data_IF_006489024793
#
_entry.id   IF_006489024793
#
_cell.length_a   1.000
_cell.length_b   1.000
_cell.length_c   1.000
_cell.angle_alpha   90.00
_cell.angle_beta   90.00
_cell.angle_gamma   90.00
#
_symmetry.space_group_name_H-M   'P 1'
#
loop_
_entity.id
_entity.type
_entity.pdbx_description
1 polymer ?
#
# COMPACT_ATOMS: atom_id res chain seq x y z
N UNK A 1 -12.72 7.61 52.84
CA UNK A 1 -12.63 8.15 51.44
C UNK A 1 -11.61 7.86 50.32
N UNK A 2 -10.26 6.97 51.22
CA UNK A 2 -9.81 6.85 50.17
C UNK A 2 -9.38 5.48 49.24
N UNK A 3 -10.54 4.83 49.45
CA UNK A 3 -10.24 3.55 48.85
C UNK A 3 -11.28 3.56 46.95
N UNK A 4 -11.72 4.90 46.73
CA UNK A 4 -12.18 4.80 45.32
C UNK A 4 -10.90 5.76 44.72
N UNK A 5 -10.27 6.29 44.94
CA UNK A 5 -8.69 6.27 44.51
C UNK A 5 -7.67 5.68 44.16
N UNK A 6 -7.86 4.58 44.84
CA UNK A 6 -6.38 3.15 44.58
C UNK A 6 -6.96 2.23 43.44
N UNK A 7 -8.33 1.99 43.32
CA UNK A 7 -9.25 1.38 42.45
C UNK A 7 -9.21 2.12 40.85
N UNK A 8 -9.08 3.40 40.92
CA UNK A 8 -8.97 4.34 39.77
C UNK A 8 -7.85 4.14 39.05
N UNK A 9 -6.72 4.07 39.83
CA UNK A 9 -5.57 4.21 39.86
C UNK A 9 -4.84 2.88 38.93
N UNK A 10 -4.81 1.67 39.46
CA UNK A 10 -4.57 0.18 39.25
C UNK A 10 -5.64 0.17 37.55
N UNK A 11 -6.95 0.63 37.74
CA UNK A 11 -7.27 0.70 36.39
C UNK A 11 -6.77 1.27 35.15
N UNK A 12 -6.54 2.31 35.74
CA UNK A 12 -5.43 3.19 34.39
C UNK A 12 -3.92 2.31 34.25
N UNK A 13 -3.29 1.61 35.33
CA UNK A 13 -2.21 1.09 34.79
C UNK A 13 -2.35 -0.22 33.94
N UNK A 14 -3.47 -0.67 34.14
CA UNK A 14 -4.09 -2.05 32.74
C UNK A 14 -4.21 -1.25 31.87
N UNK A 15 -4.53 0.08 32.17
CA UNK A 15 -5.38 0.46 30.79
C UNK A 15 -3.86 0.72 29.70
N UNK A 16 -2.83 1.18 30.31
CA UNK A 16 -1.88 1.48 29.86
C UNK A 16 -0.83 0.70 29.11
N UNK A 17 -1.16 -0.34 30.20
CA UNK A 17 -0.32 -2.13 30.02
C UNK A 17 -0.93 -2.65 28.53
N UNK A 18 -2.39 -2.26 28.69
CA UNK A 18 -2.94 -2.90 27.32
C UNK A 18 -2.85 -2.29 26.04
N UNK A 19 -3.08 -1.42 26.23
CA UNK A 19 -2.16 -0.25 24.93
C UNK A 19 -1.01 -0.10 24.34
N UNK A 20 0.32 -1.03 25.22
CA UNK A 20 1.17 -0.67 24.96
C UNK A 20 1.49 -2.22 24.20
N UNK A 21 0.99 -3.72 24.95
CA UNK A 21 0.92 -4.64 24.54
C UNK A 21 0.26 -4.58 22.87
N UNK A 22 -1.00 -4.39 22.53
CA UNK A 22 -1.76 -3.89 21.58
C UNK A 22 -1.07 -3.15 20.35
N UNK A 23 -0.26 -1.79 20.68
CA UNK A 23 0.45 -1.34 19.96
C UNK A 23 1.94 -2.64 19.18
N UNK A 24 2.47 -2.75 20.29
CA UNK A 24 3.12 -4.20 19.65
C UNK A 24 3.01 -4.79 18.73
N UNK A 25 2.06 -5.15 19.05
CA UNK A 25 1.50 -6.54 18.72
C UNK A 25 0.19 -6.41 16.97
N UNK A 26 0.10 -5.14 16.61
CA UNK A 26 -0.37 -4.68 15.39
C UNK A 26 -0.09 -4.99 14.16
N UNK A 27 1.73 -4.98 14.07
CA UNK A 27 2.20 -5.57 13.17
C UNK A 27 2.19 -7.15 13.21
N UNK A 28 2.48 -7.65 14.09
CA UNK A 28 2.55 -9.51 14.18
C UNK A 28 1.26 -9.91 14.49
N UNK A 29 0.19 -9.94 15.22
CA UNK A 29 -0.53 -10.52 15.49
C UNK A 29 -2.04 -9.19 15.59
N UNK A 30 -2.70 -9.23 14.17
CA UNK A 30 -3.44 -7.79 14.19
C UNK A 30 -4.99 -8.80 15.08
N UNK A 31 -5.12 -9.66 14.90
CA UNK A 31 -6.35 -10.37 15.85
C UNK A 31 -6.46 -9.94 17.47
N UNK A 32 -5.02 -10.26 17.57
CA UNK A 32 -4.88 -10.16 19.16
C UNK A 32 -4.39 -8.59 19.64
N UNK A 33 -4.10 -7.51 18.97
CA UNK A 33 -3.66 -6.42 19.10
C UNK A 33 -5.39 -5.81 18.77
N UNK A 34 -6.33 -6.04 18.13
CA UNK A 34 -7.91 -5.89 17.92
C UNK A 34 -8.29 -6.24 19.56
N UNK A 35 -8.06 -7.37 20.22
CA UNK A 35 -8.91 -7.69 21.19
C UNK A 35 -8.18 -6.83 22.43
N UNK A 36 -6.75 -6.63 22.49
CA UNK A 36 -6.35 -5.98 23.28
C UNK A 36 -6.92 -4.29 23.55
N UNK A 37 -6.68 -3.44 22.25
CA UNK A 37 -7.45 -2.33 21.89
C UNK A 37 -9.16 -2.19 22.64
N UNK A 38 -10.08 -3.24 22.17
CA UNK A 38 -11.06 -3.15 22.69
C UNK A 38 -11.16 -3.13 24.33
N UNK A 39 -10.38 -3.81 24.72
CA UNK A 39 -10.19 -4.42 26.53
C UNK A 39 -9.79 -2.84 26.84
N UNK A 40 -8.90 -2.45 26.14
CA UNK A 40 -8.06 -1.13 26.89
C UNK A 40 -9.73 0.09 26.82
N UNK A 41 -10.55 -0.16 25.91
CA UNK A 41 -11.31 1.15 25.37
C UNK A 41 -12.45 0.57 26.39
N UNK A 42 -12.92 -0.41 26.89
CA UNK A 42 -13.85 -0.69 27.64
C UNK A 42 -13.52 0.06 28.84
N UNK A 43 -12.22 -0.45 29.59
CA UNK A 43 -11.76 0.00 31.03
C UNK A 43 -11.31 1.51 31.20
N UNK A 44 -10.98 2.09 29.90
CA UNK A 44 -10.98 3.13 29.62
C UNK A 44 -12.27 3.90 29.94
N UNK A 45 -13.20 3.37 28.90
CA UNK A 45 -14.38 4.03 29.56
C UNK A 45 -15.21 3.91 30.80
N UNK A 46 -14.73 2.99 31.30
CA UNK A 46 -15.40 2.59 32.78
C UNK A 46 -14.60 3.57 33.60
N UNK A 47 -13.55 3.72 33.46
CA UNK A 47 -12.71 4.89 34.30
C UNK A 47 -13.19 6.49 33.68
N UNK A 48 -13.62 6.65 32.62
CA UNK A 48 -13.72 7.84 32.83
C UNK A 48 -12.73 8.77 31.90
N UNK A 49 -11.76 7.98 31.63
CA UNK A 49 -10.42 8.43 30.95
C UNK A 49 -10.41 8.45 29.05
N UNK A 50 -10.90 9.81 29.03
CA UNK A 50 -11.05 9.82 27.95
C UNK A 50 -9.90 10.40 26.60
N UNK A 51 -8.78 10.45 27.28
CA UNK A 51 -6.94 10.62 26.32
C UNK A 51 -6.53 8.92 26.39
N UNK A 52 -7.07 7.91 27.45
CA UNK A 52 -6.72 6.37 27.12
C UNK A 52 -7.97 5.48 26.10
N UNK A 53 -9.11 6.14 26.10
CA UNK A 53 -10.33 5.82 24.94
C UNK A 53 -9.94 6.44 24.22
N UNK A 54 -9.32 7.35 23.84
CA UNK A 54 -8.58 8.36 22.31
C UNK A 54 -7.58 7.39 21.42
N UNK A 55 -6.57 7.48 22.95
CA UNK A 55 -5.50 6.13 22.25
C UNK A 55 -5.79 4.77 22.36
N UNK A 56 -6.78 4.17 22.93
CA UNK A 56 -7.22 2.81 22.30
C UNK A 56 -7.88 2.42 20.70
N UNK A 57 -8.89 4.18 20.51
CA UNK A 57 -9.34 4.32 19.25
C UNK A 57 -8.23 4.34 18.21
N UNK A 58 -7.17 5.11 18.41
CA UNK A 58 -5.89 5.09 17.70
C UNK A 58 -5.09 3.61 17.29
N UNK A 59 -5.27 3.05 18.40
CA UNK A 59 -4.79 1.49 17.91
C UNK A 59 -5.85 0.40 17.16
N UNK A 60 -6.88 0.99 17.53
CA UNK A 60 -7.86 0.24 16.63
C UNK A 60 -8.14 0.56 15.66
N UNK A 61 -7.83 1.75 14.75
CA UNK A 61 -7.60 2.26 13.57
C UNK A 61 -6.23 1.19 12.96
N UNK A 62 -5.11 1.50 13.87
CA UNK A 62 -4.11 0.63 13.18
C UNK A 62 -4.13 -0.40 12.69
N UNK A 63 -4.73 -1.32 13.92
CA UNK A 63 -5.56 -2.77 13.73
C UNK A 63 -6.45 -2.78 12.83
N UNK A 64 -7.02 -1.85 12.28
CA UNK A 64 -8.02 -2.34 10.67
C UNK A 64 -7.37 -1.45 9.88
N UNK A 65 -6.41 -1.19 10.10
CA UNK A 65 -5.33 -0.55 8.64
C UNK A 65 -4.76 -1.86 8.50
N UNK A 66 -4.18 -2.56 9.41
CA UNK A 66 -3.32 -3.74 9.10
C UNK A 66 -4.40 -5.04 8.44
N UNK A 67 -5.41 -5.02 8.95
CA UNK A 67 -6.71 -5.94 8.46
C UNK A 67 -6.89 -5.79 7.25
N UNK A 68 -6.50 -4.90 6.35
CA UNK A 68 -6.99 -3.96 5.21
C UNK A 68 -8.92 -3.54 5.21
N UNK A 69 -9.26 -3.21 6.29
CA UNK A 69 -10.42 -2.48 7.06
C UNK A 69 -10.74 -1.28 7.04
N UNK A 70 -10.83 -0.71 5.56
CA UNK A 70 -10.44 0.94 5.56
C UNK A 70 -11.55 1.70 6.29
N UNK A 71 -12.49 1.38 6.08
CA UNK A 71 -13.62 1.85 6.52
C UNK A 71 -14.01 1.59 8.14
N UNK A 72 -13.28 0.81 8.75
CA UNK A 72 -13.12 0.71 9.97
C UNK A 72 -12.22 1.61 10.77
N UNK A 73 -11.08 1.48 10.14
CA UNK A 73 -10.20 2.12 10.19
C UNK A 73 -10.13 3.62 10.71
N UNK A 74 -10.72 4.47 9.51
CA UNK A 74 -11.54 5.60 8.96
C UNK A 74 -12.19 6.10 10.06
N UNK A 75 -13.41 5.52 10.50
CA UNK A 75 -14.03 5.54 11.99
C UNK A 75 -13.95 5.84 13.02
N UNK A 76 -12.61 4.92 13.28
CA UNK A 76 -12.19 4.80 14.91
C UNK A 76 -11.19 5.88 15.00
N UNK A 77 -9.99 6.38 13.89
CA UNK A 77 -9.22 7.86 13.61
C UNK A 77 -10.20 8.52 13.81
N UNK A 78 -11.20 8.98 13.02
CA UNK A 78 -11.68 9.83 13.17
C UNK A 78 -12.61 10.25 14.77
N UNK A 79 -12.74 9.19 15.08
CA UNK A 79 -13.46 9.50 16.99
C UNK A 79 -12.22 9.67 17.15
N UNK A 80 -10.92 9.26 17.47
CA UNK A 80 -9.77 9.28 18.08
C UNK A 80 -9.60 11.17 18.02
N UNK A 81 -9.54 11.38 16.71
CA UNK A 81 -9.15 12.55 16.63
C UNK A 81 -10.42 13.56 17.71
N UNK A 82 -11.62 13.77 17.69
CA UNK A 82 -12.31 14.22 17.86
C UNK A 82 -12.11 14.69 19.77
N UNK A 83 -11.60 12.99 20.30
CA UNK A 83 -11.53 13.01 21.64
C UNK A 83 -10.00 13.61 22.07
N UNK A 84 -9.30 13.24 21.10
CA UNK A 84 -8.03 14.74 21.63
C UNK A 84 -7.83 15.59 21.37
N UNK A 85 -8.68 16.07 20.50
CA UNK A 85 -9.08 17.66 20.55
C UNK A 85 -9.88 17.97 21.25
N UNK A 86 -10.81 17.36 22.03
CA UNK A 86 -11.69 17.93 23.41
C UNK A 86 -10.19 17.92 24.65
N UNK A 87 -9.25 16.84 24.61
CA UNK A 87 -8.25 16.63 25.73
C UNK A 87 -7.13 18.05 25.25
N UNK A 88 -7.27 18.81 24.32
CA UNK A 88 -6.40 19.80 23.84
C UNK A 88 -4.74 18.63 23.54
N UNK A 89 -4.94 17.59 23.89
CA UNK A 89 -3.35 16.72 23.34
C UNK A 89 -3.75 16.85 21.42
N UNK A 90 -2.45 17.30 20.85
CA UNK A 90 -2.36 18.17 19.77
C UNK A 90 -1.39 17.02 19.28
N UNK A 91 -0.86 16.60 20.02
CA UNK A 91 0.27 15.19 19.39
C UNK A 91 -0.56 14.13 19.09
N UNK A 92 -1.56 13.96 20.10
CA UNK A 92 -2.81 12.47 19.55
C UNK A 92 -3.86 12.99 18.73
N UNK A 93 -3.71 14.09 18.25
CA UNK A 93 -4.62 14.62 17.20
C UNK A 93 -4.18 14.69 15.76
N UNK A 94 -2.76 15.03 15.70
CA UNK A 94 -1.93 15.14 14.40
C UNK A 94 -1.94 13.36 13.85
N UNK A 95 -1.97 12.31 14.73
CA UNK A 95 -1.59 10.78 14.82
C UNK A 95 -3.32 10.51 14.10
N UNK A 96 -3.76 10.78 15.07
CA UNK A 96 -5.24 10.07 14.92
C UNK A 96 -5.87 11.33 13.62
N UNK A 97 -5.55 12.44 13.05
CA UNK A 97 -5.63 12.73 11.32
C UNK A 97 -5.09 11.88 10.51
N UNK A 98 -3.68 11.84 10.79
CA UNK A 98 -3.08 10.94 10.10
C UNK A 98 -3.34 9.57 9.43
N UNK A 99 -3.92 8.77 10.90
CA UNK A 99 -4.42 7.37 10.66
C UNK A 99 -5.82 7.58 9.82
N UNK A 100 -6.18 8.80 9.59
CA UNK A 100 -7.63 8.62 9.09
C UNK A 100 -7.53 8.99 7.37
N UNK A 101 -6.48 9.81 7.41
CA UNK A 101 -5.51 10.06 5.54
C UNK A 101 -5.25 9.08 5.22
N UNK A 102 -4.75 7.98 5.71
CA UNK A 102 -3.88 6.95 5.89
C UNK A 102 -5.18 5.69 5.04
N UNK A 103 -5.91 5.91 6.07
CA UNK A 103 -7.52 4.78 5.72
C UNK A 103 -8.22 5.30 4.41
N UNK A 104 -8.00 6.87 4.27
CA UNK A 104 -8.79 7.09 3.32
C UNK A 104 -8.34 7.04 1.86
N UNK A 105 -7.02 6.76 1.79
CA UNK A 105 -5.94 6.56 0.86
C UNK A 105 -6.10 5.45 0.25
N UNK A 106 -6.02 4.66 1.31
CA UNK A 106 -6.45 2.93 1.19
C UNK A 106 -8.01 2.76 0.92
N UNK A 107 -8.92 3.05 1.06
CA UNK A 107 -10.56 3.26 0.32
C UNK A 107 -10.26 2.86 -0.95
N UNK A 108 -9.16 4.38 -1.68
CA UNK A 108 -9.23 4.49 -3.27
C UNK A 108 -8.51 3.87 -3.76
N UNK A 109 -7.11 3.37 -2.95
CA UNK A 109 -6.17 2.28 -3.76
C UNK A 109 -6.55 0.88 -3.68
N UNK A 110 -7.56 0.65 -2.87
CA UNK A 110 -8.15 -0.60 -3.19
C UNK A 110 -9.62 -1.03 -3.63
N UNK A 111 -10.52 0.26 -4.55
CA UNK A 111 -11.33 0.20 -4.76
C UNK A 111 -12.79 0.09 -3.93
N UNK A 112 -12.23 0.28 -2.60
CA UNK A 112 -13.46 0.29 -1.49
C UNK A 112 -14.67 1.36 -1.89
N UNK A 113 -13.39 2.42 -2.37
CA UNK A 113 -13.95 3.96 -2.69
C UNK A 113 -14.06 4.09 -4.31
N UNK A 114 -14.76 4.47 -5.21
CA UNK A 114 -14.48 5.03 -6.32
C UNK A 114 -13.34 5.84 -5.89
N UNK A 115 -12.16 5.90 -7.03
CA UNK A 115 -11.04 7.00 -7.66
C UNK A 115 -11.54 8.19 -8.11
N UNK A 116 -12.35 8.64 -7.88
CA UNK A 116 -12.74 9.98 -8.49
C UNK A 116 -11.80 11.28 -8.33
N UNK A 117 -12.08 12.11 -9.05
CA UNK A 117 -10.95 13.70 -8.83
C UNK A 117 -11.68 13.78 -7.73
N UNK A 118 -12.83 14.11 -7.56
CA UNK A 118 -13.15 14.85 -6.01
C UNK A 118 -12.93 13.63 -4.67
N UNK A 119 -12.59 12.38 -4.91
CA UNK A 119 -12.11 12.02 -3.77
C UNK A 119 -10.67 12.07 -3.51
N UNK A 120 -9.91 12.15 -4.16
CA UNK A 120 -8.50 12.33 -4.37
C UNK A 120 -8.10 13.96 -3.99
N UNK A 121 -9.23 14.80 -3.91
CA UNK A 121 -8.98 16.57 -3.93
C UNK A 121 -9.41 16.10 -2.66
N UNK A 122 -10.09 15.30 -1.74
CA UNK A 122 -10.58 15.46 -0.14
C UNK A 122 -9.33 14.78 0.40
N UNK A 123 -8.75 13.47 -0.13
CA UNK A 123 -7.58 13.11 0.58
C UNK A 123 -6.54 13.96 0.35
N UNK A 124 -6.21 14.85 -0.40
CA UNK A 124 -5.02 15.99 -0.74
C UNK A 124 -5.34 17.16 0.64
N UNK A 125 -6.61 17.50 0.81
CA UNK A 125 -7.21 18.06 2.20
C UNK A 125 -6.50 17.61 3.01
N UNK A 126 -7.00 16.58 3.13
CA UNK A 126 -6.41 15.46 4.69
C UNK A 126 -5.37 15.47 4.62
N UNK A 127 -4.55 15.67 3.49
CA UNK A 127 -3.18 15.26 3.61
C UNK A 127 -1.97 16.57 4.21
N UNK A 128 -2.68 17.57 3.54
CA UNK A 128 -2.22 19.13 4.53
C UNK A 128 -2.51 19.50 5.63
N UNK A 129 -3.87 19.03 5.97
CA UNK A 129 -3.80 19.32 7.30
C UNK A 129 -3.78 18.20 8.25
N UNK A 130 -3.40 17.17 7.97
CA UNK A 130 -2.56 16.21 8.39
C UNK A 130 -0.61 16.38 8.46
N UNK A 131 -0.43 17.27 7.08
CA UNK A 131 0.64 17.32 7.76
C UNK A 131 1.02 18.85 8.19
N UNK A 132 0.04 19.75 8.22
CA UNK A 132 0.37 21.02 9.28
C UNK A 132 0.05 20.74 10.41
N UNK A 133 -0.88 20.22 11.02
CA UNK A 133 -0.77 19.32 12.50
C UNK A 133 0.05 18.67 13.26
N UNK A 134 0.42 17.83 12.21
CA UNK A 134 1.85 16.85 12.40
C UNK A 134 3.52 18.18 12.76
N UNK A 135 3.41 18.67 11.66
CA UNK A 135 4.60 20.10 11.86
C UNK A 135 4.04 21.16 13.25
N UNK A 136 2.59 21.63 13.58
CA UNK A 136 2.74 22.27 14.62
C UNK A 136 3.15 21.69 16.28
N UNK A 137 3.09 19.87 15.92
CA UNK A 137 3.43 19.00 16.91
C UNK A 137 4.50 18.82 17.20
N UNK A 138 5.44 19.52 16.31
CA UNK A 138 7.01 19.30 16.15
C UNK A 138 7.40 17.86 15.65
N UNK A 139 5.94 16.81 15.41
CA UNK A 139 6.33 15.25 14.73
C UNK A 139 6.79 15.45 13.34
N UNK A 140 8.35 15.61 13.33
CA UNK A 140 8.72 15.55 11.78
C UNK A 140 8.79 14.18 10.85
N UNK A 141 8.94 13.14 11.26
CA UNK A 141 8.60 11.98 10.86
C UNK A 141 6.86 11.56 9.91
N UNK A 142 6.44 12.17 10.94
CA UNK A 142 4.46 12.32 10.94
C UNK A 142 4.55 13.12 9.52
N UNK A 143 4.26 14.28 9.64
CA UNK A 143 4.74 15.39 8.87
C UNK A 143 5.09 14.98 7.50
N UNK A 144 6.55 13.88 7.25
CA UNK A 144 7.12 13.47 5.95
C UNK A 144 6.18 12.24 5.81
N UNK A 145 5.51 11.77 6.51
CA UNK A 145 4.69 10.70 6.35
C UNK A 145 3.22 11.10 5.37
N UNK A 146 2.77 12.27 5.87
CA UNK A 146 1.74 13.01 5.86
C UNK A 146 2.11 13.74 4.19
N UNK A 147 3.25 14.14 4.16
CA UNK A 147 3.60 15.51 2.66
C UNK A 147 3.84 14.13 1.70
N UNK A 148 4.19 12.75 2.03
CA UNK A 148 4.42 11.49 1.05
C UNK A 148 3.36 11.47 0.45
N UNK A 149 2.16 11.26 0.99
CA UNK A 149 0.63 10.63 0.80
C UNK A 149 0.16 12.19 0.24
N UNK A 150 0.39 13.14 0.07
CA UNK A 150 0.32 14.25 -0.36
C UNK A 150 0.88 14.42 -1.59
N UNK A 151 1.88 13.87 -2.09
CA UNK A 151 2.55 14.16 -2.94
C UNK A 151 1.85 12.45 -3.78
N UNK A 152 2.02 11.79 -3.33
CA UNK A 152 1.13 10.46 -4.36
C UNK A 152 -0.58 10.95 -4.66
N UNK A 153 -1.26 11.67 -4.27
CA UNK A 153 -2.62 12.26 -4.45
C UNK A 153 -2.33 13.28 -5.45
N UNK A 154 -1.36 14.42 -5.33
CA UNK A 154 -0.70 15.53 -6.04
C UNK A 154 -0.91 14.29 -7.55
N UNK A 155 0.13 13.46 -7.81
CA UNK A 155 0.57 12.58 -8.75
C UNK A 155 -0.80 12.26 -9.47
N UNK A 156 -2.06 11.49 -8.88
CA UNK A 156 -2.72 10.99 -9.08
C UNK A 156 -3.65 12.21 -10.21
N UNK A 157 -3.89 13.31 -9.34
CA UNK A 157 -4.48 14.50 -10.18
C UNK A 157 -3.99 15.13 -11.18
N UNK A 158 -2.60 14.20 -11.87
CA UNK A 158 -2.07 15.23 -12.43
C UNK A 158 -0.89 16.36 -12.32
N UNK A 159 -0.76 16.82 -10.89
CA UNK A 159 0.04 17.86 -10.56
C UNK A 159 1.60 17.73 -10.43
N UNK A 160 2.03 16.82 -11.16
CA UNK A 160 3.02 16.58 -11.57
C UNK A 160 4.37 17.22 -10.99
N UNK A 161 4.20 18.68 -10.75
CA UNK A 161 5.52 19.90 -10.39
C UNK A 161 5.14 19.56 -8.63
N UNK A 162 3.74 20.23 -8.54
CA UNK A 162 3.36 20.14 -6.87
C UNK A 162 3.94 19.01 -6.03
N UNK A 163 3.60 17.72 -6.99
CA UNK A 163 3.87 16.24 -6.69
C UNK A 163 5.73 16.54 -5.88
N UNK A 164 6.17 16.61 -7.52
CA UNK A 164 7.90 16.47 -7.17
C UNK A 164 8.12 17.55 -6.08
N UNK A 165 7.83 19.38 -5.93
CA UNK A 165 8.09 19.77 -4.65
C UNK A 165 7.62 19.85 -3.50
N UNK A 166 6.33 18.33 -3.33
CA UNK A 166 6.32 18.17 -1.73
C UNK A 166 6.92 16.63 -1.36
N UNK A 167 7.59 15.92 -2.65
CA UNK A 167 8.64 14.99 -2.10
C UNK A 167 9.62 15.79 -1.30
N UNK A 168 10.12 17.11 -1.74
CA UNK A 168 11.15 17.44 -1.45
C UNK A 168 11.21 18.18 0.06
N UNK A 169 9.82 18.33 0.48
CA UNK A 169 9.50 18.64 1.48
C UNK A 169 9.36 17.46 2.90
N UNK A 170 8.97 16.78 1.95
CA UNK A 170 8.92 15.19 2.80
C UNK A 170 10.28 14.49 2.97
N UNK A 171 11.46 14.82 1.87
CA UNK A 171 13.06 14.69 2.97
C UNK A 171 13.10 15.56 3.39
N UNK A 172 12.89 16.76 3.38
CA UNK A 172 13.61 17.44 4.58
C UNK A 172 12.90 17.16 5.63
N UNK A 173 11.90 17.38 5.89
CA UNK A 173 10.62 16.42 7.23
C UNK A 173 11.41 15.44 7.45
N UNK A 174 11.83 14.38 7.00
CA UNK A 174 12.56 13.46 7.53
C UNK A 174 14.15 13.88 7.79
N UNK A 175 14.90 14.46 7.23
CA UNK A 175 15.98 14.91 7.45
C UNK A 175 15.97 15.56 8.83
N UNK A 176 15.20 16.21 9.23
CA UNK A 176 14.77 17.04 10.54
C UNK A 176 14.56 16.18 11.50
N UNK A 177 14.17 14.76 11.25
CA UNK A 177 13.40 13.78 12.11
C UNK A 177 14.78 13.25 12.40
N UNK A 178 15.90 13.04 11.46
CA UNK A 178 16.58 12.37 12.36
C UNK A 178 17.04 10.72 12.57
N UNK A 179 17.99 10.75 13.50
CA UNK A 179 17.85 8.87 13.49
C UNK A 179 16.56 8.52 14.35
N UNK A 180 16.37 8.91 14.99
CA UNK A 180 14.72 9.67 15.70
C UNK A 180 13.51 8.74 15.32
N UNK A 181 13.43 9.26 13.86
CA UNK A 181 12.25 8.60 12.87
C UNK A 181 11.19 7.46 13.54
N UNK A 182 10.43 7.36 13.43
CA UNK A 182 10.16 5.59 13.59
C UNK A 182 9.92 5.35 12.14
N UNK A 183 10.32 4.10 12.08
CA UNK A 183 10.88 3.48 11.17
C UNK A 183 9.36 3.05 9.86
N UNK A 184 8.28 2.70 10.56
CA UNK A 184 7.03 2.86 9.99
C UNK A 184 6.80 4.11 9.11
N UNK A 185 6.70 5.13 9.60
CA UNK A 185 6.84 6.42 8.87
C UNK A 185 8.15 7.00 7.95
N UNK A 186 8.91 6.82 8.78
CA UNK A 186 10.05 6.50 7.21
C UNK A 186 9.93 5.88 6.17
N UNK A 187 9.43 4.52 6.07
CA UNK A 187 9.14 3.75 5.11
C UNK A 187 7.77 3.92 4.31
N UNK A 188 6.88 4.88 4.99
CA UNK A 188 5.92 5.19 4.05
C UNK A 188 6.12 6.65 3.23
N UNK A 189 7.11 7.76 3.99
CA UNK A 189 7.48 8.66 3.32
C UNK A 189 8.65 8.24 2.62
N UNK A 190 9.01 7.03 2.24
CA UNK A 190 10.12 7.03 0.93
C UNK A 190 9.72 6.20 0.13
N UNK A 191 7.94 5.84 0.38
CA UNK A 191 6.86 5.31 -0.98
C UNK A 191 6.54 6.12 -2.08
N UNK A 192 6.60 7.34 -1.39
CA UNK A 192 6.48 8.74 -2.95
C UNK A 192 7.13 8.70 -3.95
N UNK A 193 6.42 8.64 -5.00
CA UNK A 193 6.89 8.85 -6.50
C UNK A 193 8.14 9.48 -6.73
N UNK A 194 9.11 8.65 -6.94
CA UNK A 194 10.98 9.33 -6.86
C UNK A 194 10.65 10.40 -7.87
N UNK A 195 11.00 11.63 -7.63
CA UNK A 195 11.55 12.81 -8.14
C UNK A 195 11.87 12.91 -9.36
N UNK A 196 12.70 11.60 -10.00
CA UNK A 196 13.56 11.02 -11.15
C UNK A 196 12.30 10.64 -11.99
N UNK A 197 11.81 9.48 -11.55
CA UNK A 197 10.45 9.32 -12.01
C UNK A 197 8.97 10.19 -12.39
N UNK A 198 8.96 11.40 -11.87
CA UNK A 198 7.99 12.79 -11.99
C UNK A 198 8.55 13.32 -13.05
N UNK A 199 9.80 13.93 -13.07
CA UNK A 199 10.67 14.86 -13.89
C UNK A 199 10.89 13.91 -15.37
N UNK A 200 11.01 12.74 -15.07
CA UNK A 200 10.70 12.06 -16.59
C UNK A 200 9.55 12.15 -17.27
N UNK A 201 8.25 11.97 -15.96
CA UNK A 201 6.97 11.75 -17.47
C UNK A 201 6.80 13.30 -17.74
N UNK A 202 7.32 14.22 -16.62
CA UNK A 202 7.23 15.86 -16.91
C UNK A 202 8.17 16.32 -18.39
N UNK A 203 9.29 15.88 -18.26
CA UNK A 203 10.40 16.21 -19.64
C UNK A 203 9.28 15.27 -20.94
N UNK A 204 8.88 14.45 -20.63
CA UNK A 204 8.13 13.41 -21.95
C UNK A 204 6.92 14.36 -22.15
N UNK A 205 5.71 14.60 -21.55
CA UNK A 205 4.60 15.59 -21.96
C UNK A 205 5.43 16.85 -22.42
N UNK A 206 6.38 17.34 -22.11
CA UNK A 206 6.79 18.64 -22.62
C UNK A 206 7.36 18.39 -23.88
N UNK A 207 8.11 17.20 -24.32
CA UNK A 207 8.69 16.88 -25.59
C UNK A 207 6.98 16.44 -26.29
N UNK A 208 6.27 15.82 -25.98
CA UNK A 208 5.23 15.74 -26.77
C UNK A 208 4.05 17.03 -27.12
N UNK A 209 4.50 17.82 -26.26
CA UNK A 209 4.09 19.29 -26.97
C UNK A 209 4.55 20.19 -27.75
N UNK A 210 5.96 19.77 -27.93
CA UNK A 210 7.00 20.23 -29.28
C UNK A 210 6.70 20.02 -30.76
N UNK A 211 5.80 20.47 -31.22
CA UNK A 211 5.99 19.67 -32.71
C UNK A 211 7.36 19.33 -33.48
N UNK A 212 8.73 20.03 -33.14
CA UNK A 212 9.59 20.38 -33.67
C UNK A 212 10.96 19.25 -33.39
N UNK A 213 10.40 18.50 -32.16
CA UNK A 213 10.68 17.06 -31.48
C UNK A 213 10.12 16.21 -32.15
N UNK A 214 10.85 15.10 -32.70
CA UNK A 214 10.60 13.96 -33.39
C UNK A 214 11.19 12.87 -32.42
N UNK A 215 9.84 12.94 -31.45
CA UNK A 215 10.26 11.34 -30.66
C UNK A 215 10.56 9.94 -31.26
N UNK A 216 11.63 9.73 -31.92
CA UNK A 216 12.33 8.61 -32.24
C UNK A 216 12.04 7.49 -31.09
N UNK A 217 10.77 6.73 -31.55
CA UNK A 217 10.12 5.51 -30.36
C UNK A 217 11.70 4.66 -29.69
N UNK A 218 11.94 5.27 -28.52
CA UNK A 218 13.06 4.27 -27.88
C UNK A 218 12.47 2.55 -27.61
N UNK A 219 12.51 2.21 -28.55
CA UNK A 219 12.04 0.73 -29.24
C UNK A 219 12.84 0.18 -27.77
N UNK A 220 11.70 -0.34 -26.63
CA UNK A 220 12.01 -0.85 -25.29
C UNK A 220 12.11 -2.47 -25.56
N UNK A 221 12.06 -2.85 -26.91
CA UNK A 221 12.81 -4.12 -27.77
C UNK A 221 13.79 -4.40 -27.71
N UNK A 222 14.74 -3.27 -27.83
CA UNK A 222 16.27 -3.64 -27.89
C UNK A 222 16.66 -3.42 -26.88
N UNK A 223 16.25 -3.18 -25.67
CA UNK A 223 17.05 -2.89 -23.77
C UNK A 223 16.61 -4.33 -23.75
N UNK A 224 15.13 -4.94 -23.93
CA UNK A 224 14.92 -6.62 -23.55
C UNK A 224 15.27 -7.42 -24.41
N UNK A 225 15.83 -7.12 -25.98
CA UNK A 225 16.82 -8.33 -26.49
C UNK A 225 18.19 -7.72 -26.35
N UNK A 226 18.36 -7.12 -25.68
CA UNK A 226 19.83 -7.13 -24.90
C UNK A 226 20.57 -7.48 -23.68
N UNK A 227 19.03 -7.69 -23.04
CA UNK A 227 18.95 -8.01 -21.95
C UNK A 227 18.80 -10.14 -22.06
N UNK A 228 18.31 -10.09 -23.14
CA UNK A 228 17.73 -11.53 -23.76
C UNK A 228 18.80 -12.45 -24.28
N UNK A 229 19.48 -11.51 -25.15
CA UNK A 229 20.58 -11.84 -25.77
C UNK A 229 21.94 -11.97 -24.76
N UNK A 230 22.05 -10.90 -23.87
CA UNK A 230 22.96 -11.36 -22.71
C UNK A 230 22.48 -12.55 -21.81
N UNK A 231 21.05 -12.87 -21.50
CA UNK A 231 21.05 -14.30 -21.21
C UNK A 231 20.87 -15.51 -21.73
N UNK A 232 21.02 -15.36 -23.15
CA UNK A 232 21.26 -16.52 -23.83
C UNK A 232 22.65 -16.19 -24.17
N UNK A 233 23.77 -15.95 -24.05
CA UNK A 233 25.20 -15.57 -24.63
C UNK A 233 25.71 -16.44 -22.93
N UNK A 234 25.08 -16.10 -21.62
CA UNK A 234 25.10 -16.68 -20.53
C UNK A 234 24.99 -18.44 -20.48
N UNK A 235 23.80 -18.44 -20.28
CA UNK A 235 23.12 -19.41 -21.03
C UNK A 235 24.17 -20.91 -21.85
N UNK A 236 24.25 -20.32 -22.96
CA UNK A 236 25.46 -21.20 -23.90
C UNK A 236 26.86 -20.81 -23.83
N UNK A 237 27.32 -20.28 -22.86
CA UNK A 237 28.65 -20.08 -22.13
C UNK A 237 28.65 -21.55 -21.25
N UNK A 238 27.25 -21.91 -20.36
CA UNK A 238 26.89 -22.83 -19.41
C UNK A 238 26.55 -24.09 -19.97
N UNK A 239 26.59 -24.27 -21.04
CA UNK A 239 26.11 -25.44 -21.78
C UNK A 239 27.57 -26.35 -22.82
N UNK A 240 28.54 -25.73 -22.40
CA UNK A 240 29.67 -26.28 -23.36
C UNK A 240 30.06 -27.70 -22.39
N UNK A 241 28.86 -29.23 -22.77
CA UNK A 241 29.38 -30.05 -22.55
C UNK A 241 29.03 -31.26 -23.48
N UNK A 242 29.94 -31.60 -23.74
CA UNK A 242 30.11 -33.02 -25.64
C UNK A 242 28.70 -33.72 -24.98
N UNK A 243 27.72 -33.46 -25.13
CA UNK A 243 26.58 -34.80 -25.65
C UNK A 243 26.87 -35.56 -26.58
N UNK A 244 27.43 -36.91 -25.99
CA UNK A 244 27.83 -38.14 -27.25
C UNK A 244 26.44 -38.62 -27.58
N UNK A 245 26.36 -38.43 -28.95
CA UNK A 245 25.61 -38.73 -29.82
C UNK A 245 25.29 -40.56 -29.91
N UNK A 246 24.20 -41.26 -29.41
CA UNK A 246 23.10 -42.39 -29.26
C UNK A 246 22.71 -42.51 -30.02
N UNK A 247 22.96 -43.33 -31.28
CA UNK A 247 22.05 -43.80 -32.42
C UNK A 247 21.18 -45.09 -32.13
N UNK A 248 19.90 -44.94 -31.90
CA UNK A 248 19.04 -45.89 -32.18
C UNK A 248 18.70 -46.37 -33.70
N UNK A 249 18.57 -47.43 -33.65
CA UNK A 249 17.83 -48.43 -35.41
C UNK A 249 17.11 -47.99 -36.07
N UNK A 250 16.20 -47.15 -35.06
CA UNK A 250 14.65 -46.56 -36.50
C UNK A 250 14.54 -45.07 -36.16
N UNK A 251 14.86 -44.86 -37.14
CA UNK A 251 14.92 -43.33 -37.46
C UNK A 251 13.48 -42.30 -37.41
N UNK A 252 13.68 -41.81 -36.35
CA UNK A 252 12.95 -40.88 -36.01
C UNK A 252 13.11 -39.75 -35.30
N UNK A 253 13.63 -38.75 -35.30
CA UNK A 253 13.61 -37.14 -34.37
C UNK A 253 12.39 -36.16 -34.92
N UNK A 254 11.35 -35.91 -33.78
CA UNK A 254 10.94 -35.14 -33.60
C UNK A 254 10.34 -33.73 -32.85
N UNK A 255 11.33 -33.02 -33.01
CA UNK A 255 11.50 -31.32 -32.19
C UNK A 255 9.69 -31.41 -31.94
N UNK A 256 9.17 -31.26 -30.88
CA UNK A 256 7.89 -30.32 -30.85
C UNK A 256 7.83 -28.83 -30.96
N UNK A 257 8.27 -28.17 -31.89
CA UNK A 257 7.67 -26.68 -31.36
C UNK A 257 6.32 -26.10 -31.58
N UNK A 258 5.74 -25.82 -30.78
CA UNK A 258 4.36 -25.11 -31.36
C UNK A 258 4.35 -23.82 -30.66
N UNK A 259 4.49 -23.21 -32.03
CA UNK A 259 3.33 -21.71 -32.08
C UNK A 259 2.46 -21.83 -31.72
N UNK A 260 1.51 -20.78 -31.18
CA UNK A 260 0.16 -19.92 -31.74
C UNK A 260 0.03 -18.74 -31.37
N UNK A 261 -0.58 -18.33 -31.69
CA UNK A 261 -1.05 -16.41 -30.86
C UNK A 261 -2.54 -16.68 -30.23
N UNK A 262 -2.94 -16.25 -29.51
CA UNK A 262 -4.04 -15.30 -29.16
C UNK A 262 -4.09 -14.11 -28.52
N UNK A 263 -4.25 -13.21 -28.74
CA UNK A 263 -5.29 -11.91 -28.65
C UNK A 263 -6.34 -12.79 -28.03
N UNK A 264 -6.96 -12.34 -26.92
CA UNK A 264 -8.59 -12.42 -26.29
C UNK A 264 -9.10 -11.20 -25.61
N UNK A 265 -10.32 -11.02 -25.49
CA UNK A 265 -10.50 -9.55 -24.95
C UNK A 265 -10.60 -9.58 -23.50
N UNK A 266 -10.22 -8.21 -23.21
CA UNK A 266 -10.65 -8.01 -21.46
C UNK A 266 -12.41 -7.47 -21.52
N UNK A 267 -13.03 -8.04 -21.54
CA UNK A 267 -14.28 -7.98 -20.65
C UNK A 267 -14.12 -8.10 -19.11
N UNK A 268 -14.05 -7.37 -18.78
CA UNK A 268 -14.18 -6.75 -16.94
C UNK A 268 -15.65 -7.56 -16.38
N UNK A 269 -15.63 -8.78 -15.81
CA UNK A 269 -16.47 -9.12 -14.85
C UNK A 269 -16.03 -8.66 -13.51
N UNK A 270 -16.94 -7.19 -12.78
CA UNK A 270 -16.94 -6.97 -11.57
C UNK A 270 -16.28 -8.76 -10.11
N UNK A 271 -15.59 -8.93 -10.57
CA UNK A 271 -15.12 -10.20 -8.99
C UNK A 271 -13.56 -10.58 -9.13
N UNK A 272 -12.81 -9.55 -8.20
CA UNK A 272 -11.22 -9.97 -8.74
C UNK A 272 -11.33 -11.47 -8.54
N UNK A 273 -10.17 -12.16 -9.49
CA UNK A 273 -9.05 -13.18 -9.53
C UNK A 273 -8.27 -13.33 -10.81
N UNK A 274 -7.42 -12.92 -11.63
CA UNK A 274 -7.12 -13.85 -12.76
C UNK A 274 -7.06 -15.33 -12.81
N UNK A 275 -6.53 -15.78 -11.41
CA UNK A 275 -6.36 -17.37 -10.98
C UNK A 275 -7.76 -17.83 -11.44
N UNK A 276 -8.73 -17.60 -11.08
CA UNK A 276 -10.22 -18.29 -11.15
C UNK A 276 -10.91 -18.37 -12.40
N UNK A 277 -10.09 -17.15 -13.34
CA UNK A 277 -11.04 -17.62 -14.80
C UNK A 277 -10.22 -18.12 -15.51
N UNK A 278 -8.61 -18.48 -14.79
CA UNK A 278 -7.88 -19.38 -15.64
C UNK A 278 -8.25 -21.13 -15.20
N UNK A 279 -8.42 -21.20 -13.54
CA UNK A 279 -9.13 -22.32 -12.95
C UNK A 279 -10.60 -22.57 -14.08
N UNK A 280 -11.58 -22.00 -14.16
CA UNK A 280 -13.06 -22.23 -14.96
C UNK A 280 -12.52 -22.46 -16.28
N UNK A 281 -11.59 -21.66 -16.94
CA UNK A 281 -11.02 -21.91 -18.23
C UNK A 281 -10.39 -23.41 -18.73
N UNK A 282 -9.98 -24.23 -17.43
CA UNK A 282 -8.96 -25.31 -17.61
C UNK A 282 -10.34 -26.48 -16.69
N UNK A 283 -10.98 -26.05 -15.98
CA UNK A 283 -12.33 -27.17 -15.70
C UNK A 283 -13.27 -27.10 -16.79
N UNK A 284 -13.38 -26.45 -18.04
CA UNK A 284 -14.42 -26.13 -18.92
C UNK A 284 -13.27 -26.99 -20.03
N UNK A 285 -12.44 -27.02 -20.44
CA UNK A 285 -11.25 -27.70 -21.47
C UNK A 285 -11.18 -29.32 -20.88
N UNK A 286 -11.39 -29.42 -19.49
CA UNK A 286 -11.11 -30.58 -18.65
C UNK A 286 -12.62 -32.08 -19.58
N UNK A 287 -13.98 -30.91 -19.45
CA UNK A 287 -14.92 -31.49 -19.55
C UNK A 287 -15.37 -31.79 -20.83
N UNK A 288 -15.02 -30.62 -21.50
CA UNK A 288 -15.29 -30.94 -23.15
C UNK A 288 -14.19 -31.99 -23.13
N UNK A 289 -13.34 -32.47 -23.37
CA UNK A 289 -12.57 -33.68 -23.55
C UNK A 289 -13.15 -34.90 -23.13
N UNK A 290 -14.46 -35.09 -21.75
CA UNK A 290 -14.99 -35.56 -21.21
C UNK A 290 -16.08 -36.22 -22.04
N UNK A 291 -16.46 -35.40 -22.37
CA UNK A 291 -17.97 -35.28 -23.54
C UNK A 291 -17.64 -35.89 -25.38
N UNK A 292 -16.04 -35.51 -25.23
CA UNK A 292 -15.81 -36.10 -26.79
C UNK A 292 -15.41 -37.67 -26.41
N UNK A 293 -15.32 -38.24 -25.51
CA UNK A 293 -15.03 -39.72 -25.69
C UNK A 293 -16.26 -40.69 -25.50
N UNK A 294 -17.64 -39.90 -24.97
CA UNK A 294 -18.70 -40.76 -24.87
C UNK A 294 -19.72 -40.71 -26.32
N UNK A 295 -19.20 -40.05 -27.26
CA UNK A 295 -19.63 -40.10 -28.70
C UNK A 295 -18.76 -41.22 -29.60
N UNK A 296 -18.16 -42.21 -29.18
CA UNK A 296 -17.62 -43.24 -30.38
C UNK A 296 -17.49 -44.62 -29.57
N UNK A 297 -18.92 -44.63 -29.02
CA UNK A 297 -19.40 -46.10 -28.91
C UNK A 297 -20.96 -45.80 -29.26
#
# INVERSE_FOLDING_TARGET
MGGLAVETEAVREDVDTWLEKAAALVAVNPRSAAQMALRAQTLAELAGERGAQARALLVSAQVSLHQGKSNAALTSATRAQRLFKQEADAAGEARAAFEALRAEALQLESGVREPTQTAWETTLRMAEEAAQRAKSSSLHDLSAAALSLRAKALHVLGRIEESAKTVGEASQALQLAGAGADPKLARIAQTAPSRAAVEVKLGREQLEKDPSLVLLPVDTRETELQEVFAKREAAHKEQAEPTVLVRQPTGLLVEAKTSLPFQVAMRRDNVGSTAQVLTRYYQHLRNSKRTSNDKKT
#
